data_IF_608068443649
#
_entry.id   IF_608068443649
#
_cell.length_a   1.000
_cell.length_b   1.000
_cell.length_c   1.000
_cell.angle_alpha   90.00
_cell.angle_beta   90.00
_cell.angle_gamma   90.00
#
_symmetry.space_group_name_H-M   'P 1'
#
loop_
_entity.id
_entity.type
_entity.pdbx_description
1 polymer ?
#
# COMPACT_ATOMS: atom_id res chain seq x y z
N UNK A 1 -54.88 49.28 -13.42
CA UNK A 1 -56.03 48.54 -13.52
C UNK A 1 -55.83 46.85 -13.89
N UNK A 2 -56.24 46.50 -12.75
CA UNK A 2 -56.32 45.16 -12.16
C UNK A 2 -54.07 44.31 -12.46
N UNK A 3 -53.70 44.04 -11.80
CA UNK A 3 -53.81 42.38 -10.54
C UNK A 3 -54.02 41.53 -11.50
N UNK A 4 -53.62 40.33 -10.96
CA UNK A 4 -53.99 39.20 -10.72
C UNK A 4 -52.70 38.33 -10.03
N UNK A 5 -52.67 37.94 -8.99
CA UNK A 5 -52.64 36.66 -8.27
C UNK A 5 -52.59 35.39 -8.94
N UNK A 6 -51.96 34.54 -8.77
CA UNK A 6 -52.33 33.14 -8.52
C UNK A 6 -51.80 31.93 -7.86
N UNK A 7 -51.88 31.33 -6.65
CA UNK A 7 -51.28 30.18 -5.76
C UNK A 7 -52.04 28.97 -6.53
N UNK A 8 -50.78 27.82 -6.29
CA UNK A 8 -51.48 26.63 -6.03
C UNK A 8 -50.04 26.19 -5.73
N UNK A 9 -50.55 24.83 -4.29
CA UNK A 9 -49.34 23.74 -4.11
C UNK A 9 -49.40 22.54 -4.15
N UNK A 10 -48.77 21.34 -4.09
CA UNK A 10 -48.72 20.38 -3.79
C UNK A 10 -47.29 19.73 -3.94
N UNK A 11 -46.42 19.48 -2.58
CA UNK A 11 -46.49 18.41 -2.33
C UNK A 11 -45.64 17.15 -2.50
N UNK A 12 -44.62 16.88 -2.58
CA UNK A 12 -43.90 15.63 -1.55
C UNK A 12 -43.08 15.45 -0.69
N UNK A 13 -43.75 15.20 1.03
CA UNK A 13 -42.78 14.85 1.83
C UNK A 13 -41.39 13.25 1.25
N UNK A 14 -40.24 14.00 1.65
CA UNK A 14 -38.94 13.17 1.99
C UNK A 14 -38.11 13.79 3.01
N UNK A 15 -38.98 13.39 4.66
CA UNK A 15 -37.60 13.46 5.59
C UNK A 15 -37.82 12.04 5.46
N UNK A 16 -36.49 11.46 5.30
CA UNK A 16 -36.13 10.29 5.52
C UNK A 16 -35.25 10.00 6.32
N UNK A 17 -35.78 9.49 7.67
CA UNK A 17 -34.73 9.96 8.62
C UNK A 17 -33.33 9.15 8.66
N UNK A 18 -32.49 10.06 8.16
CA UNK A 18 -30.59 10.01 8.18
C UNK A 18 -30.67 9.42 9.97
N UNK A 19 -30.23 8.16 9.50
CA UNK A 19 -29.09 7.91 10.91
C UNK A 19 -27.95 8.64 10.49
N UNK A 20 -27.53 9.51 10.84
CA UNK A 20 -26.40 10.01 10.51
C UNK A 20 -25.42 9.40 11.79
N UNK A 21 -25.06 7.90 11.01
CA UNK A 21 -23.50 7.55 11.35
C UNK A 21 -22.30 8.33 11.02
N UNK A 22 -22.04 8.96 12.80
CA UNK A 22 -21.11 10.50 11.93
C UNK A 22 -19.47 9.55 11.13
N UNK A 23 -19.71 9.81 10.47
CA UNK A 23 -18.16 9.60 9.71
C UNK A 23 -17.59 11.25 10.09
N UNK A 24 -16.54 10.77 10.66
CA UNK A 24 -16.21 12.21 11.19
C UNK A 24 -14.97 13.07 10.00
N UNK A 25 -15.56 13.50 9.34
CA UNK A 25 -14.63 14.45 8.33
C UNK A 25 -14.02 14.82 9.31
N UNK A 26 -12.44 14.68 8.95
CA UNK A 26 -11.21 15.00 10.29
C UNK A 26 -10.93 16.25 9.17
N UNK A 27 -10.96 17.60 9.82
CA UNK A 27 -11.15 19.08 8.72
C UNK A 27 -9.44 19.71 8.52
N UNK A 28 -8.34 18.95 8.71
CA UNK A 28 -7.06 19.16 8.74
C UNK A 28 -6.12 18.34 8.54
N UNK A 29 -5.28 17.43 7.85
CA UNK A 29 -3.88 16.84 8.49
C UNK A 29 -3.39 17.85 9.38
N UNK A 30 -3.78 17.84 10.52
CA UNK A 30 -2.86 17.98 11.73
C UNK A 30 -1.80 16.71 12.03
N UNK A 31 -0.93 16.70 11.85
CA UNK A 31 0.32 15.69 12.73
C UNK A 31 -0.11 15.45 14.21
N UNK A 32 -1.34 14.92 14.30
CA UNK A 32 -1.47 14.98 15.95
C UNK A 32 0.21 14.23 16.49
N UNK A 33 0.86 15.22 16.32
CA UNK A 33 1.96 14.63 17.44
C UNK A 33 1.75 14.66 18.80
N UNK A 34 1.66 13.56 19.69
CA UNK A 34 1.89 13.05 20.85
C UNK A 34 3.68 13.38 20.77
N UNK A 35 4.18 14.24 22.18
CA UNK A 35 5.26 14.11 22.30
C UNK A 35 5.34 13.12 23.44
N UNK A 36 5.34 12.06 23.12
CA UNK A 36 5.06 11.09 24.06
C UNK A 36 4.94 9.39 22.65
N UNK A 37 5.99 9.39 22.52
CA UNK A 37 6.07 8.02 22.16
C UNK A 37 5.58 7.09 21.03
N UNK A 38 4.32 7.04 20.43
CA UNK A 38 3.88 6.69 19.38
C UNK A 38 3.85 7.29 18.29
N UNK A 39 4.54 7.09 17.42
CA UNK A 39 4.42 7.45 16.34
C UNK A 39 3.59 7.27 15.06
N UNK A 40 2.78 8.03 14.37
CA UNK A 40 2.03 7.85 13.13
C UNK A 40 3.39 7.74 11.90
N UNK A 41 3.03 6.97 10.79
CA UNK A 41 3.98 6.51 9.99
C UNK A 41 3.18 6.90 8.63
N UNK A 42 3.26 7.46 7.61
CA UNK A 42 2.96 7.56 6.20
C UNK A 42 3.51 6.29 5.98
N UNK A 43 3.25 5.04 5.37
CA UNK A 43 3.67 3.82 4.56
C UNK A 43 3.19 4.20 3.23
N UNK A 44 2.25 4.38 2.65
CA UNK A 44 2.52 4.83 0.96
C UNK A 44 1.64 5.81 1.09
N UNK A 45 1.42 6.15 -0.01
CA UNK A 45 0.84 7.14 -0.83
C UNK A 45 0.28 6.94 -2.16
N UNK A 46 -0.92 7.78 -2.77
CA UNK A 46 -1.19 7.52 -4.32
C UNK A 46 -2.86 7.63 -4.44
N UNK A 47 -3.31 8.08 -5.89
CA UNK A 47 -4.60 7.82 -6.05
C UNK A 47 -5.37 6.75 -5.67
N UNK A 48 -5.93 5.92 -4.92
CA UNK A 48 -6.72 4.80 -4.38
C UNK A 48 -7.47 4.93 -4.54
N UNK A 49 -8.37 6.21 -4.89
CA UNK A 49 -9.63 6.27 -5.04
C UNK A 49 -9.95 6.72 -6.34
N UNK A 50 -9.05 6.85 -7.27
CA UNK A 50 -9.32 7.37 -8.58
C UNK A 50 -9.97 8.43 -8.29
N UNK A 51 -10.08 9.07 -7.72
CA UNK A 51 -11.01 11.20 -7.50
C UNK A 51 -9.16 12.02 -8.55
N UNK A 52 -8.45 11.49 -8.40
CA UNK A 52 -7.12 12.64 -9.11
C UNK A 52 -6.56 13.66 -7.74
N UNK A 53 -7.00 13.16 -6.37
CA UNK A 53 -6.19 13.52 -5.36
C UNK A 53 -5.19 12.12 -4.38
N UNK A 54 -4.11 12.97 -3.75
CA UNK A 54 -3.27 12.24 -3.64
C UNK A 54 -3.90 11.57 -1.84
N UNK A 55 -4.01 10.40 -1.53
CA UNK A 55 -4.41 9.44 -0.64
C UNK A 55 -3.00 8.92 0.38
N UNK A 56 -3.45 8.57 1.62
CA UNK A 56 -2.38 7.88 2.30
C UNK A 56 -2.77 6.83 2.71
N UNK A 57 -1.79 5.71 3.12
CA UNK A 57 -1.77 4.60 4.15
C UNK A 57 -1.10 5.01 5.35
N UNK A 58 -1.25 5.05 6.34
CA UNK A 58 -1.62 5.32 7.52
C UNK A 58 -0.97 4.40 8.70
N UNK A 59 -0.02 3.77 9.45
CA UNK A 59 0.29 3.19 10.30
C UNK A 59 -0.33 4.43 11.72
N UNK A 60 -1.12 3.55 12.10
CA UNK A 60 -1.47 4.70 13.52
C UNK A 60 -1.66 3.63 15.01
N UNK A 61 -1.50 3.96 16.08
CA UNK A 61 -1.55 3.68 17.24
C UNK A 61 -2.77 3.56 17.96
N UNK A 62 -3.46 3.08 18.20
CA UNK A 62 -4.35 3.40 19.22
C UNK A 62 -4.44 4.29 20.10
N UNK A 63 -5.16 5.41 20.56
CA UNK A 63 -4.43 6.71 21.48
C UNK A 63 -4.69 6.37 22.84
N UNK A 64 -3.63 6.77 23.98
CA UNK A 64 -3.49 6.00 25.11
C UNK A 64 -3.76 4.34 25.54
N UNK A 65 -3.37 3.54 24.50
CA UNK A 65 -3.60 2.44 24.95
C UNK A 65 -1.53 2.05 24.34
N UNK A 66 -0.59 2.19 25.54
CA UNK A 66 0.47 1.73 25.44
C UNK A 66 1.02 0.56 24.97
N UNK A 67 1.62 0.18 23.99
CA UNK A 67 2.10 -0.96 23.50
C UNK A 67 1.06 -2.01 22.76
N UNK A 68 -0.42 -0.87 22.30
CA UNK A 68 -1.36 -1.86 21.55
C UNK A 68 -0.54 -1.92 19.84
N UNK A 69 -1.05 -2.91 19.35
CA UNK A 69 -0.85 -3.35 18.11
C UNK A 69 -1.04 -1.53 16.95
N UNK A 70 0.03 -1.56 16.10
CA UNK A 70 -0.55 -0.70 15.12
C UNK A 70 -1.57 -1.07 14.17
N UNK A 71 -2.11 -0.23 13.37
CA UNK A 71 -3.55 -0.88 12.36
C UNK A 71 -3.02 0.53 11.40
N UNK A 72 -3.60 -0.51 9.97
CA UNK A 72 -3.16 0.69 8.72
C UNK A 72 -4.68 1.30 8.69
N UNK A 73 -4.90 2.15 7.57
CA UNK A 73 -5.94 3.08 7.91
C UNK A 73 -5.32 4.01 6.33
N UNK A 74 -6.40 3.85 5.12
CA UNK A 74 -6.77 4.36 4.03
C UNK A 74 -7.10 5.77 4.60
N UNK A 75 -6.55 7.01 4.22
CA UNK A 75 -6.75 8.29 4.40
C UNK A 75 -7.27 8.97 3.25
N UNK A 76 -8.45 8.80 2.46
CA UNK A 76 -8.62 9.25 0.60
C UNK A 76 -8.98 10.40 1.05
N UNK A 77 -8.32 11.51 0.29
CA UNK A 77 -8.32 12.91 0.41
C UNK A 77 -9.84 13.47 -0.33
N UNK A 78 -10.50 14.39 0.37
CA UNK A 78 -11.33 15.36 -0.52
C UNK A 78 -10.94 16.92 -0.94
N UNK A 79 -12.23 17.10 -1.93
CA UNK A 79 -11.42 18.36 -2.61
C UNK A 79 -11.58 19.58 -1.42
N UNK A 80 -12.26 19.71 -0.37
CA UNK A 80 -12.22 20.73 0.68
C UNK A 80 -11.03 20.40 1.55
N UNK A 81 -10.18 19.39 1.75
CA UNK A 81 -8.95 19.36 2.58
C UNK A 81 -9.62 18.16 3.53
N UNK A 82 -10.38 17.78 3.30
CA UNK A 82 -10.51 16.49 4.52
C UNK A 82 -10.39 15.76 4.18
N UNK A 83 -10.39 14.40 4.82
CA UNK A 83 -10.04 13.09 4.68
C UNK A 83 -11.42 11.97 4.68
N UNK A 84 -11.73 11.13 4.23
CA UNK A 84 -12.65 10.24 4.42
C UNK A 84 -11.28 8.82 4.93
N UNK A 85 -11.88 8.29 6.17
CA UNK A 85 -11.14 7.32 6.59
C UNK A 85 -11.56 5.68 6.31
N UNK A 86 -10.81 4.51 5.42
CA UNK A 86 -11.28 3.58 4.96
C UNK A 86 -10.13 2.27 5.86
N UNK A 87 -11.01 1.74 6.10
CA UNK A 87 -10.26 0.14 7.04
C UNK A 87 -9.00 -0.34 6.16
N UNK A 88 -8.17 -1.16 5.99
CA UNK A 88 -7.13 -1.54 5.16
C UNK A 88 -6.93 -2.31 6.26
N UNK A 89 -7.41 -3.31 7.15
CA UNK A 89 -7.21 -3.97 8.08
C UNK A 89 -6.57 -5.49 7.85
N UNK A 90 -6.31 -5.64 6.42
CA UNK A 90 -5.28 -6.80 5.58
C UNK A 90 -4.04 -6.61 5.79
N UNK A 91 -3.32 -5.58 6.12
CA UNK A 91 -1.90 -5.12 5.75
C UNK A 91 -1.54 -5.17 7.09
N UNK A 92 -0.51 -5.71 6.76
CA UNK A 92 1.04 -6.41 8.19
C UNK A 92 1.38 -4.72 9.16
N UNK A 93 1.16 -4.23 9.70
CA UNK A 93 1.15 -2.85 9.80
C UNK A 93 1.64 -2.31 11.26
N UNK A 94 2.86 -2.01 11.52
CA UNK A 94 3.86 -1.61 10.51
C UNK A 94 4.82 -3.18 10.34
N UNK A 95 4.80 -3.40 9.00
CA UNK A 95 5.61 -4.65 8.96
C UNK A 95 7.18 -4.33 9.22
N UNK A 96 7.19 -6.12 10.37
CA UNK A 96 8.64 -6.40 10.39
C UNK A 96 9.61 -6.18 8.99
N UNK A 97 9.15 -6.55 8.31
CA UNK A 97 9.53 -6.72 6.56
C UNK A 97 9.51 -5.61 5.46
N UNK A 98 10.34 -4.18 6.46
CA UNK A 98 10.78 -3.59 5.27
C UNK A 98 9.73 -2.62 4.28
N UNK A 99 8.64 -2.57 4.35
CA UNK A 99 7.60 -1.84 3.62
C UNK A 99 6.57 -2.07 2.85
N UNK A 100 5.49 -1.38 2.98
CA UNK A 100 4.73 -1.47 1.93
C UNK A 100 5.06 -0.55 0.59
N UNK A 101 4.64 -1.16 -0.49
CA UNK A 101 4.71 -0.41 -2.16
C UNK A 101 3.69 -0.21 -2.78
N UNK A 102 3.35 0.77 -3.65
CA UNK A 102 2.54 0.97 -4.64
C UNK A 102 2.51 0.74 -6.15
N UNK A 103 1.92 0.50 -6.64
CA UNK A 103 2.05 0.41 -8.09
C UNK A 103 0.60 -0.11 -9.26
N UNK A 104 1.00 -0.06 -10.46
CA UNK A 104 -0.11 -1.09 -11.36
C UNK A 104 0.36 -2.38 -11.44
N UNK A 105 0.12 -3.30 -10.89
CA UNK A 105 1.05 -4.57 -10.79
C UNK A 105 -0.02 -5.70 -12.29
N UNK A 106 -1.66 -4.74 -12.55
CA UNK A 106 -2.25 -5.96 -13.34
C UNK A 106 -2.30 -4.82 -14.47
N UNK A 107 -2.17 -4.00 -14.87
CA UNK A 107 -1.86 -2.58 -15.56
C UNK A 107 -3.75 -2.35 -16.11
N UNK A 108 -4.34 -2.21 -14.85
CA UNK A 108 -5.60 -1.76 -15.08
C UNK A 108 -5.66 -0.02 -14.86
N UNK A 109 -4.50 0.62 -14.62
CA UNK A 109 -4.60 2.06 -14.47
C UNK A 109 -5.03 2.30 -13.27
N UNK A 110 -5.83 1.04 -12.05
CA UNK A 110 -5.69 1.64 -10.74
C UNK A 110 -4.09 1.50 -9.62
N UNK A 111 -4.25 1.60 -8.57
CA UNK A 111 -3.29 1.81 -7.72
C UNK A 111 -3.61 0.72 -6.58
N UNK A 112 -2.43 -0.69 -6.64
CA UNK A 112 -2.48 -1.63 -6.12
C UNK A 112 -1.50 -1.60 -4.97
N UNK A 113 -1.12 -2.23 -3.37
CA UNK A 113 -0.72 -2.78 -2.55
C UNK A 113 0.20 -3.88 -2.89
N UNK A 114 1.52 -3.79 -2.41
CA UNK A 114 2.18 -5.05 -2.21
C UNK A 114 2.78 -4.83 -0.87
N UNK A 115 3.11 -5.77 -0.03
CA UNK A 115 3.76 -6.10 1.05
C UNK A 115 4.67 -7.07 1.19
N UNK A 116 5.86 -7.10 1.91
CA UNK A 116 6.63 -8.49 2.53
C UNK A 116 5.84 -8.92 3.96
N UNK A 117 4.81 -10.91 3.88
CA UNK A 117 4.23 -10.81 5.51
C UNK A 117 5.28 -11.98 5.42
N UNK A 118 4.71 -12.11 6.88
CA UNK A 118 5.32 -13.96 7.19
C UNK A 118 4.00 -14.56 7.13
N UNK A 119 4.02 -15.36 6.40
CA UNK A 119 2.14 -16.13 6.90
C UNK A 119 2.59 -17.73 7.64
N UNK A 120 1.96 -18.18 8.59
CA UNK A 120 2.94 -19.58 9.01
C UNK A 120 3.90 -19.99 9.08
N UNK A 121 4.83 -18.99 9.28
CA UNK A 121 6.43 -19.39 8.66
C UNK A 121 7.15 -19.47 7.21
N UNK A 122 5.80 -18.79 6.42
CA UNK A 122 6.51 -18.47 4.91
C UNK A 122 6.32 -17.13 4.51
N UNK A 123 7.59 -16.97 4.00
CA UNK A 123 7.71 -15.49 3.47
C UNK A 123 7.12 -15.40 2.00
N UNK A 124 6.29 -13.90 1.96
CA UNK A 124 5.67 -13.83 0.78
C UNK A 124 5.72 -13.06 0.66
N UNK A 125 5.46 -12.42 -0.85
CA UNK A 125 5.21 -10.83 -1.58
C UNK A 125 3.77 -11.26 -1.97
N UNK A 126 3.01 -10.26 -0.86
CA UNK A 126 1.18 -10.31 -0.43
C UNK A 126 0.67 -8.64 -1.11
N UNK A 127 0.22 -8.96 -2.43
CA UNK A 127 -0.65 -8.21 -3.14
C UNK A 127 -1.81 -7.75 -3.09
N UNK A 128 -2.40 -6.85 -2.93
CA UNK A 128 -3.88 -6.52 -3.20
C UNK A 128 -4.13 -5.67 -3.98
N UNK A 129 -5.09 -6.31 -5.16
CA UNK A 129 -5.05 -4.81 -6.29
C UNK A 129 -6.37 -4.28 -5.49
N UNK A 130 -6.06 -2.83 -6.20
CA UNK A 130 -7.08 -1.91 -5.86
C UNK A 130 -8.22 -1.91 -6.64
N UNK A 131 -9.47 -1.55 -6.46
CA UNK A 131 -10.60 -1.42 -7.28
C UNK A 131 -10.79 0.60 -7.75
N UNK A 132 -10.13 1.16 -7.56
CA UNK A 132 -9.98 2.47 -7.65
C UNK A 132 -11.04 3.12 -6.99
N UNK A 133 -11.72 2.62 -6.09
CA UNK A 133 -12.86 3.40 -4.89
C UNK A 133 -11.80 3.04 -3.87
N UNK A 134 -10.54 3.09 -3.29
CA UNK A 134 -9.98 3.06 -1.98
C UNK A 134 -10.54 1.58 -0.93
N UNK A 135 -11.00 0.72 -1.99
CA UNK A 135 -11.00 -0.50 -1.48
C UNK A 135 -10.25 -1.80 -2.25
N UNK A 136 -9.98 -3.02 -2.03
CA UNK A 136 -8.75 -3.98 -2.19
C UNK A 136 -9.69 -5.05 -2.40
N UNK A 137 -9.13 -5.76 -3.45
CA UNK A 137 -9.42 -7.08 -3.35
C UNK A 137 -8.84 -8.45 -2.42
N UNK A 138 -9.28 -9.32 -2.51
CA UNK A 138 -8.46 -10.33 -1.86
C UNK A 138 -7.27 -10.38 -1.97
N UNK A 139 -6.58 -10.74 -0.60
CA UNK A 139 -4.75 -11.37 -1.16
C UNK A 139 -4.63 -12.23 -2.37
N UNK A 140 -3.07 -11.54 -2.90
CA UNK A 140 -2.74 -12.51 -4.00
C UNK A 140 -1.41 -13.01 -3.37
N UNK A 141 -1.01 -13.72 -2.87
CA UNK A 141 0.36 -14.72 -2.37
C UNK A 141 1.57 -15.35 -3.35
N UNK A 142 2.31 -14.39 -3.27
CA UNK A 142 3.54 -15.10 -3.92
C UNK A 142 4.88 -15.81 -3.12
N UNK A 143 4.73 -16.81 -2.85
CA UNK A 143 5.84 -17.36 -1.93
C UNK A 143 7.26 -16.94 -2.48
N UNK A 144 8.27 -16.35 -1.25
CA UNK A 144 9.32 -16.20 -1.64
C UNK A 144 10.18 -17.01 -0.70
N UNK A 145 11.04 -18.07 -1.22
CA UNK A 145 11.58 -19.15 -0.40
C UNK A 145 13.21 -18.55 -0.65
N UNK A 146 13.40 -17.96 0.28
CA UNK A 146 15.57 -18.07 1.01
C UNK A 146 15.38 -18.71 2.01
N UNK A 147 16.67 -19.25 2.59
CA UNK A 147 17.17 -19.80 3.87
C UNK A 147 16.88 -18.34 4.29
N UNK A 148 16.30 -18.63 5.92
CA UNK A 148 16.71 -18.09 7.00
C UNK A 148 15.88 -16.74 7.41
N UNK A 149 14.74 -16.26 6.67
CA UNK A 149 14.46 -15.12 6.67
C UNK A 149 15.16 -13.86 6.37
N UNK A 150 15.66 -14.02 5.21
CA UNK A 150 16.61 -12.75 5.12
C UNK A 150 16.58 -11.67 4.34
N UNK A 151 14.82 -10.94 4.34
CA UNK A 151 14.76 -9.82 3.93
C UNK A 151 14.53 -8.63 4.11
N UNK A 152 14.42 -7.73 3.60
CA UNK A 152 15.22 -6.48 4.25
C UNK A 152 14.47 -5.13 3.42
N UNK A 153 14.06 -5.71 2.31
CA UNK A 153 13.54 -4.10 1.32
C UNK A 153 12.63 -4.71 0.15
N UNK A 154 12.17 -3.61 -0.05
CA UNK A 154 10.78 -4.15 -1.16
C UNK A 154 10.76 -2.63 -2.07
N UNK A 155 11.02 -2.61 -2.96
CA UNK A 155 11.03 -1.49 -4.33
C UNK A 155 10.15 -2.08 -5.22
N UNK A 156 9.23 -1.08 -6.14
CA UNK A 156 8.39 -0.81 -6.86
C UNK A 156 8.61 -0.24 -8.32
N UNK A 157 9.00 -1.51 -9.11
CA UNK A 157 9.00 -0.49 -10.67
C UNK A 157 9.04 -1.68 -12.08
N UNK A 158 8.65 -0.84 -13.34
CA UNK A 158 8.65 -1.55 -14.27
C UNK A 158 9.72 -2.03 -14.78
N UNK A 159 10.87 -3.56 -14.28
CA UNK A 159 12.00 -3.88 -14.63
C UNK A 159 12.00 -4.69 -16.13
N UNK A 160 11.05 -4.97 -16.89
CA UNK A 160 10.77 -5.20 -17.99
C UNK A 160 10.19 -4.72 -19.23
N UNK A 161 9.79 -3.72 -19.22
CA UNK A 161 9.52 -2.34 -20.20
C UNK A 161 7.59 -3.36 -20.25
N UNK A 162 7.25 -4.29 -19.51
CA UNK A 162 5.70 -4.66 -20.05
C UNK A 162 4.46 -3.60 -19.91
N UNK A 163 5.19 -2.32 -18.99
CA UNK A 163 3.43 -2.03 -18.57
C UNK A 163 2.98 -2.12 -17.33
N UNK A 164 3.32 -3.68 -16.46
CA UNK A 164 3.11 -3.65 -15.24
C UNK A 164 4.16 -3.12 -14.24
N UNK A 165 3.62 -3.11 -13.29
CA UNK A 165 4.75 -2.58 -11.77
C UNK A 165 4.94 -4.15 -11.54
N UNK A 166 6.82 -4.01 -12.03
CA UNK A 166 7.24 -5.32 -10.81
C UNK A 166 8.29 -5.10 -9.62
N UNK A 167 8.62 -5.86 -9.01
CA UNK A 167 8.97 -5.68 -8.00
C UNK A 167 10.71 -6.06 -7.74
N UNK A 168 11.46 -5.33 -6.99
CA UNK A 168 12.74 -5.88 -6.33
C UNK A 168 13.16 -6.33 -5.03
N UNK A 169 13.41 -7.37 -4.42
CA UNK A 169 13.37 -7.37 -3.32
C UNK A 169 14.81 -7.33 -2.69
N UNK A 170 14.98 -7.02 -1.71
CA UNK A 170 16.60 -7.21 -1.19
C UNK A 170 16.41 -8.49 -0.43
N UNK A 171 17.50 -9.31 -0.49
CA UNK A 171 18.45 -10.49 0.65
C UNK A 171 19.58 -10.46 0.96
N UNK A 172 19.44 -10.56 2.28
CA UNK A 172 21.15 -10.96 3.28
C UNK A 172 20.46 -12.15 4.08
N UNK A 173 21.54 -13.07 3.37
CA UNK A 173 21.09 -14.24 4.35
C UNK A 173 22.56 -15.44 4.22
N UNK A 174 22.70 -15.77 5.58
CA UNK A 174 24.16 -16.26 5.25
C UNK A 174 25.19 -15.66 4.73
N UNK A 175 25.33 -14.29 4.87
CA UNK A 175 26.71 -14.04 3.73
C UNK A 175 26.58 -13.23 2.62
N UNK A 176 25.19 -14.24 1.98
CA UNK A 176 24.85 -13.51 0.52
C UNK A 176 23.70 -12.50 1.01
N UNK A 177 24.36 -11.14 0.27
CA UNK A 177 23.25 -10.49 0.02
C UNK A 177 23.28 -9.53 -1.37
N UNK A 178 21.94 -9.58 -1.85
CA UNK A 178 21.59 -9.13 -2.73
C UNK A 178 20.31 -8.65 -3.05
N UNK A 179 19.91 -8.59 -4.84
CA UNK A 179 18.97 -8.23 -4.70
C UNK A 179 17.55 -9.21 -5.90
N UNK A 180 16.66 -9.59 -5.52
CA UNK A 180 15.89 -10.63 -6.63
C UNK A 180 14.56 -9.80 -7.14
N UNK A 181 15.03 -9.79 -8.13
CA UNK A 181 14.10 -9.16 -9.48
C UNK A 181 12.71 -10.02 -9.02
N UNK A 182 11.52 -9.83 -9.25
CA UNK A 182 10.08 -10.35 -9.14
C UNK A 182 8.89 -9.35 -10.48
N UNK A 183 8.59 -10.04 -11.06
CA UNK A 183 8.10 -10.07 -12.45
C UNK A 183 6.39 -10.22 -12.00
N UNK A 184 5.78 -9.31 -12.63
CA UNK A 184 4.78 -9.30 -12.20
C UNK A 184 3.65 -10.09 -13.31
N UNK A 185 2.88 -11.23 -13.28
CA UNK A 185 2.01 -11.64 -14.05
C UNK A 185 0.86 -11.41 -14.77
N UNK A 186 0.46 -10.02 -13.66
CA UNK A 186 -0.74 -8.77 -13.98
C UNK A 186 -1.78 -9.82 -13.67
N UNK A 187 -2.13 -10.78 -12.86
CA UNK A 187 -3.04 -10.97 -11.48
C UNK A 187 -2.82 -11.01 -9.99
N UNK A 188 -1.67 -9.94 -10.23
CA UNK A 188 -1.23 -9.43 -8.70
C UNK A 188 -0.60 -10.96 -7.62
N UNK A 189 -0.06 -12.26 -8.68
CA UNK A 189 1.10 -12.83 -8.76
C UNK A 189 2.22 -12.47 -9.33
N UNK A 190 4.00 -12.65 -9.16
CA UNK A 190 4.86 -12.39 -9.23
C UNK A 190 5.86 -13.87 -9.57
N UNK A 191 6.92 -13.42 -10.58
CA UNK A 191 7.68 -14.88 -10.86
C UNK A 191 9.12 -14.59 -10.60
N UNK A 192 9.83 -15.02 -10.21
CA UNK A 192 11.32 -14.45 -9.53
C UNK A 192 11.81 -14.54 -10.75
N UNK A 193 12.79 -13.28 -11.22
CA UNK A 193 13.89 -12.76 -12.68
C UNK A 193 14.83 -13.75 -11.89
N UNK A 194 15.69 -13.81 -12.94
CA UNK A 194 17.02 -14.29 -13.15
C UNK A 194 17.67 -13.57 -11.87
N UNK A 195 18.16 -14.25 -10.44
CA UNK A 195 19.04 -13.47 -9.29
C UNK A 195 20.14 -12.45 -10.12
N UNK A 196 20.67 -11.49 -9.76
CA UNK A 196 21.89 -10.49 -9.90
C UNK A 196 22.71 -11.33 -8.38
N UNK A 197 22.96 -12.46 -8.57
CA UNK A 197 23.72 -12.81 -7.18
C UNK A 197 25.23 -11.85 -7.35
N UNK A 198 25.66 -11.11 -6.23
CA UNK A 198 27.09 -10.32 -6.06
C UNK A 198 27.41 -11.98 -4.98
N UNK A 199 28.09 -12.79 -5.99
CA UNK A 199 28.84 -13.70 -5.57
C UNK A 199 29.69 -13.28 -4.14
N UNK A 200 29.96 -13.90 -2.74
CA UNK A 200 30.71 -13.25 -1.83
C UNK A 200 32.20 -12.80 -2.51
N UNK A 201 32.55 -11.58 -2.20
CA UNK A 201 34.21 -11.80 -2.53
C UNK A 201 35.03 -12.27 -1.98
N UNK A 202 35.29 -13.20 -2.52
CA UNK A 202 36.34 -14.20 -2.55
C UNK A 202 36.91 -15.30 -3.27
N UNK A 203 36.62 -15.12 -4.47
CA UNK A 203 36.88 -16.03 -6.15
C UNK A 203 36.74 -15.33 -6.67
N UNK A 204 37.80 -14.54 -7.42
CA UNK A 204 38.56 -13.70 -8.54
C UNK A 204 38.74 -15.07 -9.12
N UNK A 205 38.39 -15.91 -10.32
CA UNK A 205 39.03 -16.48 -11.08
C UNK A 205 40.59 -16.12 -11.50
N UNK A 206 41.56 -16.53 -11.80
CA UNK A 206 42.75 -16.23 -11.75
C UNK A 206 42.74 -15.95 -13.02
N UNK A 207 42.02 -16.86 -14.13
CA UNK A 207 42.08 -16.42 -15.49
C UNK A 207 41.04 -15.49 -15.98
N UNK A 208 40.47 -14.35 -14.96
CA UNK A 208 40.32 -13.54 -15.60
C UNK A 208 41.06 -12.10 -15.11
N UNK A 209 42.40 -12.03 -14.84
CA UNK A 209 43.51 -11.27 -14.36
C UNK A 209 44.18 -10.85 -14.83
N UNK A 210 44.11 -10.85 -16.48
CA UNK A 210 44.78 -10.28 -17.26
C UNK A 210 44.26 -9.33 -18.74
N UNK A 211 43.64 -8.40 -18.67
CA UNK A 211 43.65 -7.47 -19.55
C UNK A 211 43.63 -6.06 -18.86
N UNK A 212 44.58 -5.42 -18.31
CA UNK A 212 44.87 -4.38 -18.71
C UNK A 212 46.39 -3.67 -17.89
#
# INVERSE_FOLDING_TARGET
MASRFATSLASTLFAGLALLGSAQAQTAFTPYHNNSTNGLAILAHGDFTGDGREDFIVATQPPNVPNAPYTCQLYASAADGTYTVKPVNFLQCPSAYSGIVVGDFNHDGKLDVAELTNVNGVDQITAYLGNGDGTFQAAKNTNISYPNNAYYGLAAGDLNHDGKTDLAVTVSANGITGVQGWISNGDGTFKASATYDQQPQSTIDPRYSSIW
#
